data_IF_452328368442
#
_entry.id   IF_452328368442
#
_cell.length_a   1.000
_cell.length_b   1.000
_cell.length_c   1.000
_cell.angle_alpha   90.00
_cell.angle_beta   90.00
_cell.angle_gamma   90.00
#
_symmetry.space_group_name_H-M   'P 1'
#
loop_
_entity.id
_entity.type
_entity.pdbx_description
1 polymer ?
#
# COMPACT_ATOMS: atom_id res chain seq x y z
N UNK A 1 -8.67 25.79 -16.24
CA UNK A 1 -8.31 23.97 -16.52
C UNK A 1 -6.99 23.96 -17.42
N UNK A 2 -6.17 23.33 -17.06
CA UNK A 2 -4.82 22.80 -17.98
C UNK A 2 -5.47 22.24 -19.23
N UNK A 3 -4.92 22.33 -19.97
CA UNK A 3 -4.79 22.00 -21.39
C UNK A 3 -4.37 20.34 -21.46
N UNK A 4 -3.79 20.04 -20.59
CA UNK A 4 -3.77 18.51 -20.64
C UNK A 4 -5.31 18.05 -19.81
N UNK A 5 -6.04 18.82 -18.83
CA UNK A 5 -6.80 18.13 -18.62
C UNK A 5 -8.03 17.84 -19.54
N UNK A 6 -8.63 19.30 -20.51
CA UNK A 6 -9.41 19.07 -21.72
C UNK A 6 -8.55 18.39 -22.53
N UNK A 7 -7.81 18.14 -22.80
CA UNK A 7 -7.28 17.12 -24.01
C UNK A 7 -7.71 15.94 -23.29
N UNK A 8 -7.39 15.14 -22.22
CA UNK A 8 -7.69 13.95 -21.92
C UNK A 8 -9.14 13.80 -21.35
N UNK A 9 -10.23 15.00 -21.19
CA UNK A 9 -11.47 14.85 -21.41
C UNK A 9 -12.02 14.67 -22.79
N UNK A 10 -11.40 15.56 -23.97
CA UNK A 10 -11.61 15.14 -25.29
C UNK A 10 -11.09 14.05 -25.75
N UNK A 11 -9.92 13.36 -25.39
CA UNK A 11 -9.26 12.52 -26.48
C UNK A 11 -9.92 11.06 -25.51
N UNK A 12 -9.81 11.20 -24.54
CA UNK A 12 -10.16 10.23 -23.31
C UNK A 12 -9.06 9.50 -22.69
N UNK A 13 -8.76 8.64 -21.73
CA UNK A 13 -7.34 8.24 -21.08
C UNK A 13 -7.18 7.27 -22.38
N UNK A 14 -7.66 6.41 -22.53
CA UNK A 14 -6.95 5.21 -23.32
C UNK A 14 -5.74 5.53 -24.27
N UNK A 15 -5.92 6.95 -25.46
CA UNK A 15 -5.13 7.60 -26.03
C UNK A 15 -3.92 8.02 -25.49
N UNK A 16 -4.08 8.43 -23.98
CA UNK A 16 -2.69 8.75 -23.82
C UNK A 16 -1.66 7.47 -22.74
N UNK A 17 -2.55 6.39 -22.50
CA UNK A 17 -2.07 5.33 -22.23
C UNK A 17 -1.50 4.49 -23.54
N UNK A 18 -1.85 4.52 -24.62
CA UNK A 18 -1.16 3.77 -25.59
C UNK A 18 -0.34 4.97 -26.39
N UNK A 19 -0.40 6.01 -26.07
CA UNK A 19 0.74 7.02 -26.09
C UNK A 19 2.16 6.69 -25.62
N UNK A 20 2.13 6.11 -24.04
CA UNK A 20 2.85 6.16 -23.21
C UNK A 20 3.78 4.73 -23.53
N UNK A 21 2.71 3.94 -23.53
CA UNK A 21 3.05 2.40 -23.86
C UNK A 21 4.06 2.44 -25.48
N UNK A 22 3.52 3.31 -26.36
CA UNK A 22 4.68 3.42 -28.12
C UNK A 22 5.88 4.06 -27.44
N UNK A 23 6.06 4.82 -26.50
CA UNK A 23 7.02 5.81 -25.90
C UNK A 23 7.93 4.90 -25.47
N UNK A 24 7.56 4.21 -24.44
CA UNK A 24 8.36 3.18 -23.83
C UNK A 24 8.79 2.20 -24.37
N UNK A 25 8.01 1.38 -25.32
CA UNK A 25 8.15 0.61 -26.38
C UNK A 25 9.31 0.91 -26.88
N UNK A 26 9.80 1.84 -27.57
CA UNK A 26 10.52 2.69 -28.40
C UNK A 26 11.96 2.92 -27.76
N UNK A 27 11.91 3.42 -26.25
CA UNK A 27 12.63 3.23 -25.17
C UNK A 27 13.47 1.72 -24.71
N UNK A 28 13.00 0.76 -24.86
CA UNK A 28 13.17 -0.78 -25.07
C UNK A 28 13.83 -1.07 -26.06
N UNK A 29 13.41 -0.62 -27.61
CA UNK A 29 13.78 -1.09 -29.00
C UNK A 29 15.33 -0.05 -28.76
N UNK A 30 15.31 1.09 -28.09
CA UNK A 30 16.96 1.53 -28.10
C UNK A 30 17.53 0.98 -27.21
N UNK A 31 17.06 0.31 -26.22
CA UNK A 31 18.24 -0.29 -25.22
C UNK A 31 18.31 0.72 -23.84
N UNK A 32 17.22 1.65 -23.70
CA UNK A 32 17.50 2.56 -22.53
C UNK A 32 16.82 2.51 -21.37
N UNK A 33 16.03 0.84 -21.41
CA UNK A 33 15.33 0.71 -20.49
C UNK A 33 15.94 -0.65 -19.60
N UNK A 34 16.00 -0.64 -18.69
CA UNK A 34 16.70 -2.15 -17.72
C UNK A 34 15.75 -2.82 -17.34
N UNK A 35 15.35 -4.24 -17.75
CA UNK A 35 14.11 -4.76 -16.82
C UNK A 35 14.48 -5.39 -16.15
N UNK A 36 15.73 -5.37 -15.17
CA UNK A 36 15.99 -6.49 -13.85
C UNK A 36 15.40 -5.79 -12.80
N UNK A 37 14.94 -4.54 -12.83
CA UNK A 37 14.96 -4.23 -11.33
C UNK A 37 13.61 -3.12 -11.50
N UNK A 38 12.87 -2.58 -10.64
CA UNK A 38 11.79 -1.51 -10.32
C UNK A 38 11.67 -0.73 -9.26
N UNK A 39 11.95 0.35 -9.50
CA UNK A 39 11.82 1.34 -8.55
C UNK A 39 10.53 1.88 -8.27
N UNK A 40 9.81 2.44 -6.98
CA UNK A 40 9.04 3.22 -6.72
C UNK A 40 8.93 4.36 -5.71
N UNK A 41 8.74 4.91 -6.46
CA UNK A 41 7.97 6.48 -4.92
C UNK A 41 6.60 6.91 -5.37
N UNK A 42 5.85 7.83 -4.69
CA UNK A 42 5.49 8.57 -5.02
C UNK A 42 5.27 10.05 -4.46
N UNK A 43 4.30 11.18 -4.92
CA UNK A 43 4.71 12.74 -5.20
C UNK A 43 3.28 13.31 -4.73
N UNK A 44 3.29 13.94 -3.86
CA UNK A 44 1.99 14.69 -3.98
C UNK A 44 1.72 15.92 -4.88
N UNK A 45 0.81 15.82 -5.42
CA UNK A 45 0.49 16.52 -6.59
C UNK A 45 -1.14 17.71 -6.17
N UNK A 46 -0.19 18.97 -6.16
CA UNK A 46 -1.50 19.96 -5.58
C UNK A 46 -2.80 19.85 -6.60
N UNK A 47 -4.08 19.66 -6.43
CA UNK A 47 -5.29 19.55 -6.98
C UNK A 47 -5.39 20.80 -7.72
N UNK A 48 -5.87 21.06 -8.64
CA UNK A 48 -6.18 22.20 -9.49
C UNK A 48 -8.00 22.61 -8.98
N UNK A 49 -8.52 22.60 -7.72
CA UNK A 49 -9.85 22.79 -7.09
C UNK A 49 -9.25 23.67 -5.65
N UNK A 50 -10.45 24.43 -5.56
CA UNK A 50 -10.38 25.42 -4.11
C UNK A 50 -10.55 24.94 -3.22
N UNK A 51 -10.20 24.95 -1.76
CA UNK A 51 -10.70 24.71 -0.77
C UNK A 51 -12.16 25.08 -0.25
N UNK A 52 -12.74 26.37 -0.71
CA UNK A 52 -14.24 26.58 -0.90
C UNK A 52 -14.85 25.81 -1.26
N UNK A 53 -14.53 24.86 -2.33
CA UNK A 53 -15.56 24.17 -3.00
C UNK A 53 -15.82 22.62 -2.18
N UNK A 54 -15.21 22.06 -1.12
CA UNK A 54 -15.62 21.14 0.18
C UNK A 54 -16.73 21.23 0.79
N UNK A 55 -17.48 20.36 0.46
CA UNK A 55 -18.47 20.03 1.35
C UNK A 55 -18.46 18.69 1.96
N UNK A 56 -19.45 18.97 3.27
CA UNK A 56 -19.89 17.73 4.26
C UNK A 56 -20.39 16.66 3.31
N UNK A 57 -20.21 15.26 3.45
CA UNK A 57 -20.80 13.92 2.67
C UNK A 57 -21.58 13.68 4.21
N UNK A 58 -23.05 13.43 4.17
CA UNK A 58 -23.75 12.70 5.21
C UNK A 58 -23.10 11.00 5.36
N UNK A 59 -22.23 10.24 4.66
CA UNK A 59 -21.81 9.56 5.15
C UNK A 59 -20.93 9.08 6.02
N UNK A 60 -21.11 8.08 7.03
CA UNK A 60 -20.20 7.45 7.64
C UNK A 60 -18.84 7.36 7.35
N UNK A 61 -18.09 7.25 7.68
CA UNK A 61 -16.23 6.91 7.05
C UNK A 61 -16.73 5.47 6.23
N UNK A 62 -17.24 4.22 7.13
CA UNK A 62 -16.86 2.90 6.56
C UNK A 62 -18.10 3.09 5.31
N UNK A 63 -19.22 3.83 5.47
CA UNK A 63 -20.10 3.71 4.19
C UNK A 63 -19.59 4.69 2.71
N UNK A 64 -18.44 5.74 3.47
CA UNK A 64 -17.82 5.92 2.04
C UNK A 64 -16.82 5.18 1.63
N UNK A 65 -16.10 4.20 2.50
CA UNK A 65 -15.24 3.41 1.70
C UNK A 65 -16.23 2.28 1.11
N UNK A 66 -16.87 1.31 1.78
CA UNK A 66 -17.65 0.76 0.82
C UNK A 66 -18.51 1.50 -0.35
N UNK A 67 -18.89 2.29 -0.83
CA UNK A 67 -18.76 3.11 -1.46
C UNK A 67 -17.58 3.33 -2.90
N UNK A 68 -16.79 3.94 -2.65
CA UNK A 68 -15.11 3.77 -3.21
C UNK A 68 -14.70 2.73 -3.85
N UNK A 69 -15.04 1.68 -2.61
CA UNK A 69 -14.74 0.10 -2.96
C UNK A 69 -14.98 -0.64 -4.40
N UNK A 70 -16.96 -0.19 -4.51
CA UNK A 70 -17.80 -0.54 -4.86
C UNK A 70 -17.73 0.30 -6.53
N UNK A 71 -16.72 1.39 -6.75
CA UNK A 71 -16.58 2.05 -7.68
C UNK A 71 -15.32 1.60 -8.37
N UNK A 72 -14.23 1.36 -7.48
CA UNK A 72 -12.77 1.22 -8.15
C UNK A 72 -12.82 -0.38 -8.21
N UNK A 73 -13.56 -0.99 -7.70
CA UNK A 73 -13.66 -2.77 -8.12
C UNK A 73 -13.70 -2.96 -9.69
N UNK A 74 -12.34 -3.61 -10.22
CA UNK A 74 -12.71 -3.93 -11.69
C UNK A 74 -13.52 -4.95 -11.60
N UNK A 75 -14.32 -5.21 -12.92
CA UNK A 75 -16.02 -6.26 -13.05
C UNK A 75 -15.48 -8.10 -12.87
N UNK A 76 -13.87 -8.16 -12.83
CA UNK A 76 -13.41 -9.79 -12.96
C UNK A 76 -13.04 -9.70 -11.84
N UNK A 77 -13.96 -11.02 -10.59
CA UNK A 77 -13.25 -11.93 -9.77
C UNK A 77 -12.24 -12.59 -10.17
N UNK A 78 -11.17 -12.78 -10.01
CA UNK A 78 -10.01 -14.20 -10.18
C UNK A 78 -10.13 -14.65 -8.59
N UNK A 79 -10.20 -16.08 -8.65
CA UNK A 79 -9.74 -16.70 -7.18
C UNK A 79 -8.81 -16.60 -6.74
N UNK A 80 -8.36 -16.50 -5.65
CA UNK A 80 -7.31 -16.47 -4.76
C UNK A 80 -7.00 -15.29 -4.21
N UNK A 81 -7.20 -15.12 -2.54
CA UNK A 81 -7.78 -13.98 -1.87
C UNK A 81 -6.27 -12.55 -2.13
N UNK A 82 -6.97 -11.79 -2.56
CA UNK A 82 -6.80 -10.49 -3.28
C UNK A 82 -5.81 -9.69 -1.99
N UNK A 83 -4.82 -9.27 -2.74
CA UNK A 83 -4.46 -8.05 -1.95
C UNK A 83 -5.28 -7.08 -2.27
N UNK A 84 -5.95 -6.34 -1.52
CA UNK A 84 -7.03 -5.10 -1.33
C UNK A 84 -5.90 -4.10 -1.35
N UNK A 85 -4.86 -3.68 -0.97
CA UNK A 85 -4.53 -2.06 -0.46
C UNK A 85 -4.80 -1.79 0.38
N UNK A 86 -5.92 -2.17 1.22
CA UNK A 86 -6.40 -2.06 2.57
C UNK A 86 -5.65 -1.90 3.76
N UNK A 87 -5.33 -0.26 4.22
CA UNK A 87 -4.21 -0.68 4.95
C UNK A 87 -4.98 -1.18 6.63
N UNK A 88 -4.43 -1.92 7.15
CA UNK A 88 -5.30 -1.91 8.33
C UNK A 88 -4.85 -0.90 9.66
N UNK A 89 -6.86 -0.03 9.40
CA UNK A 89 -7.08 1.35 10.00
C UNK A 89 -6.73 1.07 11.29
N UNK A 90 -6.39 0.27 12.35
CA UNK A 90 -6.11 -0.02 13.72
C UNK A 90 -4.42 0.25 13.74
N UNK A 91 -3.55 -0.20 13.11
CA UNK A 91 -2.48 0.25 13.08
C UNK A 91 -1.81 1.65 12.52
N UNK A 92 -2.64 2.41 11.98
CA UNK A 92 -2.13 4.03 11.82
C UNK A 92 -2.22 4.66 13.13
N UNK A 93 -1.15 5.58 13.02
CA UNK A 93 -0.95 6.63 13.93
C UNK A 93 -1.96 7.57 14.60
N UNK A 94 -2.80 7.94 15.85
CA UNK A 94 -3.80 8.33 16.15
C UNK A 94 -3.95 9.75 15.21
N UNK A 95 -2.67 10.63 14.92
CA UNK A 95 -2.79 11.92 14.52
C UNK A 95 -3.65 11.80 12.95
N UNK A 96 -2.96 10.73 12.24
CA UNK A 96 -2.94 10.12 10.57
C UNK A 96 -4.29 9.79 10.69
N UNK A 97 -4.81 8.94 11.62
CA UNK A 97 -6.12 8.38 12.05
C UNK A 97 -7.61 9.52 11.73
N UNK A 98 -7.17 10.37 12.87
CA UNK A 98 -7.95 12.02 13.25
C UNK A 98 -8.02 12.28 11.83
N UNK A 99 -7.03 12.76 10.92
CA UNK A 99 -6.95 13.93 9.63
C UNK A 99 -7.77 12.97 8.30
N UNK A 100 -7.35 11.58 8.33
CA UNK A 100 -8.24 10.60 7.45
C UNK A 100 -9.63 10.81 7.81
N UNK A 101 -10.10 10.88 8.97
CA UNK A 101 -11.09 11.02 9.42
C UNK A 101 -12.30 12.41 9.41
N UNK A 102 -11.44 13.27 9.46
CA UNK A 102 -11.86 14.29 8.80
C UNK A 102 -11.72 14.64 6.95
N UNK A 103 -11.06 14.02 7.01
CA UNK A 103 -10.73 14.11 4.72
C UNK A 103 -11.70 13.55 4.71
N UNK A 104 -11.92 12.24 5.44
CA UNK A 104 -13.32 11.74 4.80
C UNK A 104 -14.31 11.93 4.72
N UNK A 105 -14.63 13.24 5.73
CA UNK A 105 -15.86 13.79 5.69
C UNK A 105 -16.24 14.86 4.66
N UNK A 106 -15.35 15.20 4.00
CA UNK A 106 -15.05 16.47 3.03
C UNK A 106 -15.08 15.94 1.68
N UNK A 107 -15.82 16.45 0.58
CA UNK A 107 -15.59 15.97 -0.72
C UNK A 107 -15.28 17.50 -1.53
N UNK A 108 -14.69 17.46 -2.42
CA UNK A 108 -14.58 18.48 -3.27
C UNK A 108 -15.80 18.67 -4.97
N UNK A 109 -16.58 19.61 -4.42
CA UNK A 109 -17.70 19.37 -5.23
C UNK A 109 -16.82 19.53 -6.95
N UNK A 110 -16.12 20.43 -6.96
CA UNK A 110 -15.63 20.23 -8.57
C UNK A 110 -14.07 19.11 -8.87
N UNK A 111 -13.52 19.07 -7.87
CA UNK A 111 -12.65 17.41 -7.63
C UNK A 111 -12.97 16.85 -6.88
N UNK A 112 -13.95 15.89 -7.25
CA UNK A 112 -14.11 14.23 -6.20
C UNK A 112 -13.35 13.77 -5.87
N UNK A 113 -11.89 13.54 -6.65
CA UNK A 113 -10.79 12.44 -6.21
C UNK A 113 -9.66 12.98 -5.55
N UNK A 114 -10.28 14.31 -5.34
CA UNK A 114 -8.98 15.40 -4.54
C UNK A 114 -9.12 15.25 -3.00
N UNK A 115 -7.94 15.17 -2.50
CA UNK A 115 -8.23 15.01 -0.80
C UNK A 115 -7.27 15.88 -0.11
N UNK A 116 -8.04 16.30 1.07
CA UNK A 116 -7.16 17.47 2.04
C UNK A 116 -5.69 16.39 2.53
N UNK A 117 -4.43 17.39 1.76
CA UNK A 117 -3.04 17.03 2.75
C UNK A 117 -2.93 18.29 3.78
N UNK A 118 -2.74 18.29 4.75
CA UNK A 118 -1.58 19.42 5.67
C UNK A 118 -0.19 18.94 5.62
N UNK A 119 -0.02 19.84 5.21
CA UNK A 119 1.63 20.32 4.93
C UNK A 119 1.86 20.94 6.46
N UNK A 120 3.09 21.18 6.93
CA UNK A 120 3.82 22.02 7.80
C UNK A 120 4.16 23.10 6.95
N UNK A 121 3.74 24.39 7.45
CA UNK A 121 4.35 25.68 6.62
C UNK A 121 3.82 26.07 5.35
N UNK A 122 2.95 25.25 4.76
CA UNK A 122 2.13 25.55 3.98
C UNK A 122 0.61 25.15 3.69
N UNK A 123 0.06 24.65 4.99
CA UNK A 123 -1.19 24.50 5.63
C UNK A 123 -1.91 23.47 4.56
N UNK A 124 -3.18 23.52 4.80
CA UNK A 124 -3.83 22.15 4.06
C UNK A 124 -4.10 22.54 2.83
N UNK A 125 -4.49 21.78 1.64
CA UNK A 125 -4.72 21.79 0.08
C UNK A 125 -5.38 20.65 -0.27
N UNK A 126 -6.16 20.67 -1.48
CA UNK A 126 -6.42 19.63 -2.35
C UNK A 126 -4.77 18.93 -2.56
N UNK A 127 -5.47 17.71 -3.30
CA UNK A 127 -3.96 17.20 -3.92
C UNK A 127 -4.46 15.45 -4.30
N UNK A 128 -3.44 15.07 -4.81
CA UNK A 128 -2.94 13.78 -5.21
C UNK A 128 -2.14 13.36 -5.04
N UNK A 129 -2.22 11.66 -5.43
CA UNK A 129 -0.92 11.27 -4.99
C UNK A 129 -0.22 10.60 -6.14
N UNK A 130 0.67 10.72 -7.36
CA UNK A 130 1.19 10.50 -8.10
C UNK A 130 2.25 9.36 -8.14
N UNK A 131 2.07 7.95 -8.51
CA UNK A 131 2.78 6.97 -7.97
C UNK A 131 3.34 6.63 -9.06
N UNK A 132 4.86 6.44 -9.03
CA UNK A 132 5.69 6.71 -10.12
C UNK A 132 6.47 5.13 -10.08
N UNK A 133 6.48 3.95 -11.24
CA UNK A 133 7.52 2.92 -10.96
C UNK A 133 8.52 3.30 -12.05
N UNK A 134 9.79 3.28 -12.00
CA UNK A 134 10.69 3.49 -12.96
C UNK A 134 11.71 2.41 -12.95
N UNK A 135 12.43 2.35 -14.35
CA UNK A 135 13.98 1.32 -14.29
C UNK A 135 14.82 1.94 -13.43
N UNK A 136 16.20 0.64 -13.45
CA UNK A 136 17.20 1.58 -12.74
C UNK A 136 17.83 2.55 -13.71
N UNK A 137 17.41 2.67 -14.97
CA UNK A 137 18.35 4.28 -15.80
C UNK A 137 17.56 4.90 -15.73
N UNK A 138 16.19 5.61 -15.13
CA UNK A 138 15.41 6.32 -14.35
C UNK A 138 14.19 6.45 -15.59
N UNK A 139 14.20 5.65 -16.37
CA UNK A 139 12.85 5.31 -17.65
C UNK A 139 11.64 5.42 -16.55
N UNK A 140 10.91 6.24 -16.90
CA UNK A 140 9.53 5.63 -16.65
C UNK A 140 8.71 5.27 -16.88
N UNK A 141 8.22 3.65 -15.90
CA UNK A 141 7.28 2.26 -16.57
C UNK A 141 6.15 2.09 -16.51
N UNK A 142 5.72 2.90 -15.10
CA UNK A 142 4.33 2.55 -14.81
C UNK A 142 4.34 3.94 -14.15
N UNK A 143 2.42 4.59 -14.61
CA UNK A 143 2.38 5.62 -13.56
C UNK A 143 0.83 5.11 -13.15
N UNK A 144 0.71 5.47 -11.90
CA UNK A 144 -0.78 5.39 -11.03
C UNK A 144 -1.07 6.56 -10.21
N UNK A 145 -2.39 7.18 -10.35
CA UNK A 145 -2.40 8.10 -9.54
C UNK A 145 -3.65 7.75 -8.64
N UNK A 146 -4.02 8.10 -7.05
CA UNK A 146 -4.63 8.13 -5.96
C UNK A 146 -4.90 9.00 -5.41
N UNK A 147 -6.46 9.41 -4.57
CA UNK A 147 -6.79 10.27 -4.00
C UNK A 147 -5.46 10.49 -2.88
N UNK A 148 -5.01 11.64 -2.30
CA UNK A 148 -3.60 11.53 -1.44
C UNK A 148 -4.06 10.89 0.22
N UNK A 149 -5.20 10.97 0.43
CA UNK A 149 -5.21 9.95 1.57
C UNK A 149 -5.36 8.69 1.39
N UNK A 150 -5.24 8.16 0.51
CA UNK A 150 -4.81 6.74 0.31
C UNK A 150 -3.51 6.09 0.37
N UNK A 151 -2.99 5.04 0.82
CA UNK A 151 -1.66 4.36 1.16
C UNK A 151 -1.01 4.62 0.06
N UNK A 152 0.40 4.36 -0.08
CA UNK A 152 1.17 3.79 -1.08
C UNK A 152 1.46 3.04 -1.68
N UNK A 153 0.91 1.81 -0.63
CA UNK A 153 0.64 1.06 -0.96
C UNK A 153 -0.36 -0.14 -1.77
N UNK A 154 -1.63 1.04 -1.81
CA UNK A 154 -2.14 0.85 -2.70
C UNK A 154 -2.13 0.64 -4.04
N UNK A 155 -1.39 1.41 -4.47
CA UNK A 155 -0.79 1.60 -6.09
C UNK A 155 0.11 0.44 -6.99
N UNK A 156 0.55 0.02 -5.84
CA UNK A 156 1.65 -1.80 -5.63
C UNK A 156 1.07 -2.23 -7.10
N UNK A 157 -0.16 -2.82 -7.07
CA UNK A 157 -0.84 -3.81 -8.00
C UNK A 157 -0.56 -2.98 -9.14
N UNK A 158 -1.42 -2.36 -9.58
CA UNK A 158 -1.60 -1.67 -10.77
C UNK A 158 -0.38 -1.02 -11.64
N UNK A 159 0.98 -0.27 -10.10
CA UNK A 159 2.37 -0.11 -11.23
C UNK A 159 2.55 -1.64 -11.34
N UNK A 160 2.66 -2.82 -10.92
CA UNK A 160 3.04 -4.00 -11.52
C UNK A 160 2.58 -4.46 -12.58
N UNK A 161 1.24 -4.45 -12.85
CA UNK A 161 0.31 -5.03 -13.47
C UNK A 161 0.81 -4.13 -14.84
N UNK A 162 0.96 -2.65 -14.83
CA UNK A 162 1.41 -1.89 -15.98
C UNK A 162 2.83 -2.10 -16.54
N UNK A 163 3.61 -2.38 -15.56
CA UNK A 163 5.07 -2.61 -15.88
C UNK A 163 5.46 -3.96 -16.29
N UNK A 164 4.99 -4.87 -16.48
CA UNK A 164 4.36 -5.96 -16.37
C UNK A 164 3.76 -6.57 -17.94
N UNK A 165 3.00 -5.85 -18.19
CA UNK A 165 2.72 -5.63 -19.47
C UNK A 165 3.82 -5.43 -20.56
N UNK A 166 4.67 -4.96 -20.39
CA UNK A 166 5.65 -4.51 -21.35
C UNK A 166 6.78 -4.80 -21.17
N UNK A 167 7.31 -5.03 -19.63
CA UNK A 167 8.75 -5.50 -19.73
C UNK A 167 8.94 -6.82 -19.32
N UNK A 168 7.59 -7.56 -18.61
CA UNK A 168 7.55 -8.74 -18.04
C UNK A 168 7.77 -8.24 -16.32
N UNK A 169 7.61 -9.42 -15.74
CA UNK A 169 8.31 -9.36 -14.49
C UNK A 169 9.42 -9.01 -13.74
N UNK A 170 9.36 -7.92 -13.17
CA UNK A 170 10.82 -7.06 -12.33
C UNK A 170 10.96 -8.30 -11.64
N UNK A 171 12.51 -8.63 -11.26
CA UNK A 171 13.04 -9.58 -10.24
C UNK A 171 13.59 -8.99 -8.97
N UNK A 172 13.57 -7.65 -9.40
CA UNK A 172 13.31 -7.50 -7.74
C UNK A 172 12.39 -5.79 -7.93
N UNK A 173 12.15 -5.22 -6.63
CA UNK A 173 11.47 -3.92 -6.25
C UNK A 173 12.41 -3.44 -5.15
N UNK A 174 12.40 -2.27 -5.46
CA UNK A 174 12.78 -0.78 -4.03
C UNK A 174 12.09 -0.13 -3.97
N UNK A 175 11.31 0.11 -3.24
CA UNK A 175 10.89 1.46 -2.47
C UNK A 175 10.82 1.49 -0.92
N UNK A 176 10.58 3.39 -0.64
CA UNK A 176 10.67 3.75 0.61
C UNK A 176 10.14 2.58 1.37
N UNK A 177 10.56 2.91 2.79
CA UNK A 177 9.72 2.30 4.27
C UNK A 177 8.87 2.03 4.21
N UNK A 178 7.70 2.94 3.95
CA UNK A 178 5.66 2.98 3.70
C UNK A 178 5.93 2.06 2.87
N UNK A 179 6.63 1.59 2.06
CA UNK A 179 6.01 0.23 0.92
C UNK A 179 6.47 -0.95 2.04
N UNK A 180 6.59 -0.99 3.12
CA UNK A 180 7.21 -2.04 4.09
C UNK A 180 5.76 -2.81 4.59
N UNK A 181 4.43 -2.63 4.02
CA UNK A 181 3.45 -2.56 4.61
C UNK A 181 3.43 -4.59 4.72
N UNK A 182 2.68 -5.48 5.50
CA UNK A 182 3.32 -7.01 5.57
C UNK A 182 2.33 -7.23 4.21
N UNK A 183 1.18 -6.91 4.12
CA UNK A 183 0.02 -7.50 3.00
C UNK A 183 0.64 -7.02 1.54
N UNK A 184 1.31 -5.71 1.56
CA UNK A 184 2.38 -5.33 0.40
C UNK A 184 3.43 -6.63 -0.09
N UNK A 185 3.97 -6.67 1.27
CA UNK A 185 5.95 -7.22 0.97
C UNK A 185 4.74 -8.62 0.39
N UNK A 186 4.34 -9.50 1.36
CA UNK A 186 3.03 -10.54 0.75
C UNK A 186 2.84 -10.91 -0.84
N UNK A 187 2.31 -9.81 -1.26
CA UNK A 187 1.91 -9.66 -2.81
C UNK A 187 3.06 -9.49 -3.78
N UNK A 188 3.90 -9.24 -3.53
CA UNK A 188 5.39 -8.99 -3.80
C UNK A 188 6.23 -10.30 -4.08
N UNK A 189 5.58 -11.02 -2.60
CA UNK A 189 6.71 -12.36 -2.61
C UNK A 189 5.84 -12.99 -3.09
N UNK A 190 4.16 -13.34 -3.10
CA UNK A 190 3.64 -14.46 -4.05
C UNK A 190 3.01 -14.14 -5.25
N UNK A 191 4.37 -12.98 -6.03
CA UNK A 191 4.89 -12.83 -7.60
C UNK A 191 6.23 -13.57 -7.79
N UNK A 192 6.77 -13.77 -6.51
CA UNK A 192 8.54 -14.17 -6.79
C UNK A 192 9.32 -13.07 -6.57
N UNK A 193 9.07 -11.99 -6.68
CA UNK A 193 9.76 -10.60 -6.74
C UNK A 193 10.62 -10.37 -5.40
N UNK A 194 12.11 -10.15 -5.13
CA UNK A 194 12.36 -9.65 -4.66
C UNK A 194 12.51 -7.99 -4.31
N UNK A 195 12.79 -8.49 -2.51
CA UNK A 195 12.02 -7.07 -2.18
C UNK A 195 12.92 -6.04 -1.47
N UNK A 196 13.54 -5.02 -1.89
CA UNK A 196 14.82 -4.09 -0.98
C UNK A 196 13.85 -3.21 0.04
N UNK A 197 12.84 -3.23 0.46
CA UNK A 197 11.42 -2.23 1.19
C UNK A 197 11.72 -2.60 2.69
N UNK A 198 12.30 -2.17 3.61
CA UNK A 198 12.58 -2.09 4.83
C UNK A 198 10.76 -2.48 5.35
N UNK A 199 10.81 -4.12 6.08
CA UNK A 199 9.57 -4.25 6.38
C UNK A 199 8.71 -3.13 7.77
N UNK A 200 7.38 -2.96 7.74
CA UNK A 200 6.98 -2.34 8.94
C UNK A 200 7.08 -3.00 10.17
N UNK A 201 8.11 -2.96 10.89
CA UNK A 201 8.40 -3.62 12.20
C UNK A 201 7.91 -2.67 13.15
N UNK A 202 6.21 -2.86 14.20
CA UNK A 202 5.82 -2.32 15.43
C UNK A 202 7.00 -2.94 16.11
N UNK A 203 7.26 -1.95 16.77
CA UNK A 203 7.98 -2.23 17.80
C UNK A 203 7.31 -2.42 18.66
N UNK A 204 7.88 -3.63 18.99
CA UNK A 204 7.54 -4.05 20.85
C UNK A 204 6.73 -3.05 21.56
N UNK A 205 6.06 -3.23 22.86
CA UNK A 205 6.03 -1.99 23.26
C UNK A 205 7.58 -2.13 24.59
N UNK A 206 7.71 -1.26 24.86
CA UNK A 206 9.04 -0.73 25.46
C UNK A 206 8.94 -1.84 26.87
N UNK A 207 10.35 -2.67 27.09
CA UNK A 207 9.90 -4.02 28.57
C UNK A 207 9.43 -5.03 27.81
N UNK A 208 8.85 -4.93 26.91
CA UNK A 208 8.14 -6.66 26.37
C UNK A 208 9.84 -7.26 24.98
N UNK A 209 9.13 -8.19 24.70
CA UNK A 209 10.34 -8.87 23.33
C UNK A 209 9.29 -8.83 22.28
N UNK A 210 10.36 -8.21 21.38
CA UNK A 210 10.17 -8.22 20.09
C UNK A 210 9.65 -9.63 19.54
N UNK A 211 9.18 -9.41 18.27
CA UNK A 211 8.57 -10.74 17.17
C UNK A 211 9.94 -11.05 17.08
N UNK A 212 11.20 -10.74 17.16
CA UNK A 212 12.59 -11.09 16.48
C UNK A 212 12.98 -12.49 17.26
N UNK A 213 12.86 -11.90 18.65
CA UNK A 213 13.25 -13.24 19.56
C UNK A 213 12.07 -14.08 19.60
N UNK A 214 11.82 -14.66 19.03
CA UNK A 214 10.80 -16.02 18.65
C UNK A 214 10.98 -16.47 17.33
N UNK A 215 11.70 -17.47 17.17
CA UNK A 215 12.47 -18.13 16.15
C UNK A 215 10.89 -19.14 15.63
N UNK A 216 11.17 -18.67 13.88
CA UNK A 216 10.02 -19.73 13.46
C UNK A 216 10.88 -20.96 13.05
N UNK A 217 10.48 -21.98 13.13
CA UNK A 217 10.64 -23.38 12.30
C UNK A 217 9.76 -23.59 11.62
N UNK A 218 10.02 -23.75 10.49
CA UNK A 218 9.45 -24.29 8.74
C UNK A 218 9.27 -25.36 9.08
N UNK A 219 9.69 -26.69 9.88
CA UNK A 219 9.39 -28.19 9.59
C UNK A 219 8.51 -28.31 10.43
N UNK A 220 8.05 -28.20 11.60
CA UNK A 220 7.06 -28.10 12.65
C UNK A 220 5.87 -26.77 12.50
N UNK A 221 6.12 -25.97 11.32
CA UNK A 221 5.00 -24.62 11.23
C UNK A 221 4.86 -24.55 12.93
N UNK A 222 5.97 -23.57 13.72
CA UNK A 222 5.86 -23.56 14.66
C UNK A 222 7.04 -22.53 15.24
N UNK A 223 6.24 -21.70 16.10
CA UNK A 223 7.42 -20.43 16.78
C UNK A 223 7.93 -21.04 18.37
N UNK A 224 8.83 -21.14 18.19
CA UNK A 224 9.85 -20.89 19.57
C UNK A 224 10.17 -20.06 20.22
N UNK A 225 9.55 -19.92 21.53
CA UNK A 225 10.05 -18.31 22.35
C UNK A 225 10.95 -18.10 23.06
N UNK A 226 11.92 -16.98 23.73
CA UNK A 226 12.38 -16.77 24.35
C UNK A 226 13.44 -18.19 25.64
N UNK A 227 12.32 -18.86 25.64
CA UNK A 227 12.41 -19.32 27.22
C UNK A 227 11.95 -20.70 26.82
N UNK A 228 11.83 -21.60 24.93
CA UNK A 228 12.54 -22.34 24.35
C UNK A 228 10.96 -23.05 24.46
N UNK A 229 10.23 -22.51 24.81
CA UNK A 229 8.59 -23.46 24.03
C UNK A 229 8.20 -23.27 22.91
N UNK A 230 7.15 -24.47 22.66
CA UNK A 230 6.71 -24.28 21.11
C UNK A 230 5.40 -23.23 21.59
N UNK A 231 5.46 -22.73 20.40
CA UNK A 231 3.59 -21.86 19.71
C UNK A 231 3.66 -22.40 18.73
N UNK A 232 2.21 -23.39 18.96
CA UNK A 232 1.40 -23.89 18.05
C UNK A 232 0.66 -23.10 16.99
N UNK A 233 0.47 -23.03 15.92
CA UNK A 233 -0.63 -22.36 15.02
C UNK A 233 -1.92 -22.66 15.72
N UNK A 234 -2.67 -22.02 15.80
CA UNK A 234 -3.90 -22.05 16.78
C UNK A 234 -5.02 -21.43 15.67
N UNK A 235 -5.46 -20.47 15.08
CA UNK A 235 -6.11 -19.90 14.43
C UNK A 235 -5.57 -19.05 13.16
N UNK A 236 -6.68 -19.12 11.98
CA UNK A 236 -6.27 -18.20 11.27
C UNK A 236 -7.41 -16.86 10.89
N UNK A 237 -6.69 -15.56 11.12
CA UNK A 237 -7.33 -14.60 10.72
C UNK A 237 -7.42 -14.15 9.16
N UNK A 238 -8.46 -14.63 8.79
CA UNK A 238 -9.22 -14.56 7.34
C UNK A 238 -9.25 -13.29 6.73
N UNK A 239 -9.37 -12.20 7.33
CA UNK A 239 -9.94 -10.98 7.25
C UNK A 239 -8.40 -10.26 6.60
N UNK A 240 -7.32 -10.77 7.50
CA UNK A 240 -6.17 -10.43 7.60
C UNK A 240 -5.18 -11.09 7.05
N UNK A 241 -5.37 -12.12 6.82
CA UNK A 241 -4.56 -13.68 6.41
C UNK A 241 -3.56 -13.76 7.63
N UNK A 242 -3.89 -13.59 8.14
CA UNK A 242 -2.76 -13.68 9.79
C UNK A 242 -3.12 -15.14 10.14
N UNK A 243 -2.12 -15.60 10.51
CA UNK A 243 -1.93 -17.20 11.09
C UNK A 243 -1.39 -16.85 12.70
N UNK A 244 -2.11 -17.12 13.86
CA UNK A 244 -1.86 -16.66 15.24
C UNK A 244 -1.04 -18.31 15.84
N UNK A 245 -0.18 -17.90 16.19
CA UNK A 245 0.19 -18.92 17.34
C UNK A 245 0.03 -19.14 18.34
N UNK A 246 -0.13 -19.68 19.38
CA UNK A 246 -0.26 -19.38 20.60
C UNK A 246 0.62 -20.59 22.10
N UNK A 247 1.29 -20.57 22.68
CA UNK A 247 1.81 -21.04 23.90
C UNK A 247 0.62 -22.40 24.18
N UNK A 248 1.20 -23.16 25.56
CA UNK A 248 -0.22 -23.47 26.20
C UNK A 248 -0.29 -22.52 27.18
N UNK A 249 -1.57 -22.53 27.63
CA UNK A 249 -1.39 -21.94 28.90
C UNK A 249 -0.40 -21.81 30.21
N UNK A 250 -0.52 -23.59 30.24
CA UNK A 250 -0.05 -23.63 31.73
C UNK A 250 1.60 -23.75 31.36
N UNK A 251 2.27 -23.45 29.94
CA UNK A 251 3.63 -23.45 30.42
C UNK A 251 4.31 -21.77 30.48
N UNK A 252 3.00 -21.06 30.30
CA UNK A 252 3.22 -19.50 30.03
C UNK A 252 3.17 -18.85 31.64
N UNK A 253 2.11 -19.69 32.51
CA UNK A 253 1.59 -19.38 33.54
C UNK A 253 2.69 -19.26 34.95
N UNK A 254 3.28 -20.61 34.76
CA UNK A 254 4.83 -20.72 35.44
C UNK A 254 6.35 -19.90 35.17
N UNK A 255 6.14 -19.20 33.43
CA UNK A 255 7.24 -18.81 33.38
C UNK A 255 7.93 -17.81 33.85
N UNK A 256 8.91 -17.49 33.75
CA UNK A 256 9.92 -15.98 34.35
C UNK A 256 9.89 -15.25 33.76
N UNK A 257 9.75 -15.56 32.47
CA UNK A 257 9.94 -14.43 31.45
C UNK A 257 8.40 -13.72 31.27
N UNK A 258 7.21 -14.18 31.84
CA UNK A 258 5.94 -13.70 31.13
C UNK A 258 5.60 -12.18 31.66
N UNK A 259 6.57 -11.26 32.51
CA UNK A 259 6.28 -10.22 32.85
C UNK A 259 6.99 -9.49 31.00
N UNK A 260 7.70 -9.87 30.57
CA UNK A 260 8.38 -9.43 29.65
C UNK A 260 8.11 -9.77 28.10
N UNK A 261 7.07 -10.79 28.20
CA UNK A 261 6.22 -11.82 27.21
C UNK A 261 4.96 -11.17 26.66
N UNK A 262 5.13 -11.42 25.36
CA UNK A 262 4.12 -10.94 24.09
C UNK A 262 2.71 -11.37 24.60
N UNK A 263 1.38 -11.03 24.33
CA UNK A 263 -0.03 -11.57 24.27
C UNK A 263 -0.54 -11.61 22.68
#
# INVERSE_FOLDING_TARGET
HSIFSKARVRFGKKLFVDIFEKILVKCIELGLVSSEGMLIDSTIVRANASDSSMVEINLSPGQYWKRLDRLDRPKKKLDGGRYTGEVDKNKMGKRRRDINRLSLRKKSKTDPDATIVYKPGTGSHLSYKAHIATDTNGVITAVSASPSVSHDTGAVPDLIESHEKILGTPSWIAADTKYGFEECLKYLQDKNIKTAIRPETKTSKPGYFSKNKFKYNSSIDCYICPNGKLLKRKSKNYSHNRINYKSNKLDCNLCPLRGKCIS
#
